data_IF_002548817231
#
_entry.id   IF_002548817231
#
_cell.length_a   1.000
_cell.length_b   1.000
_cell.length_c   1.000
_cell.angle_alpha   90.00
_cell.angle_beta   90.00
_cell.angle_gamma   90.00
#
_symmetry.space_group_name_H-M   'P 1'
#
loop_
_entity.id
_entity.type
_entity.pdbx_description
1 polymer ?
#
# COMPACT_ATOMS: atom_id res chain seq x y z
N UNK A 1 -23.50 -3.74 -6.19
CA UNK A 1 -23.01 -3.90 -7.27
C UNK A 1 -21.53 -4.62 -6.82
N UNK A 2 -20.63 -4.94 -7.84
CA UNK A 2 -19.39 -5.96 -7.63
C UNK A 2 -18.06 -4.58 -8.94
N UNK A 3 -17.97 -3.72 -8.37
CA UNK A 3 -17.39 -3.17 -10.01
C UNK A 3 -15.76 -3.12 -9.47
N UNK A 4 -15.33 -3.41 -8.48
CA UNK A 4 -13.69 -3.32 -8.25
C UNK A 4 -13.31 -2.48 -6.58
N UNK A 5 -12.26 -2.71 -6.07
CA UNK A 5 -11.70 -1.94 -4.80
C UNK A 5 -10.86 -1.29 -5.00
N UNK A 6 -10.93 0.10 -3.87
CA UNK A 6 -9.71 1.39 -4.39
C UNK A 6 -8.87 0.78 -2.91
N UNK A 7 -7.65 1.06 -2.78
CA UNK A 7 -6.64 1.22 -1.44
C UNK A 7 -7.48 2.37 -0.41
N UNK A 8 -7.38 2.13 0.52
CA UNK A 8 -7.75 3.12 1.50
C UNK A 8 -6.74 3.21 2.29
N UNK A 9 -6.49 4.86 1.86
CA UNK A 9 -5.28 5.60 1.79
C UNK A 9 -5.66 6.75 2.99
N UNK A 10 -6.67 7.27 3.57
CA UNK A 10 -6.91 8.00 4.52
C UNK A 10 -5.61 8.37 5.59
N UNK A 11 -5.86 7.43 6.25
CA UNK A 11 -5.10 7.28 7.41
C UNK A 11 -4.04 7.37 6.87
N UNK A 12 -3.13 7.17 5.78
CA UNK A 12 -1.99 7.48 5.46
C UNK A 12 -1.54 8.88 5.01
N UNK A 13 -2.72 9.71 4.17
CA UNK A 13 -2.41 10.68 3.74
C UNK A 13 -2.99 12.03 4.87
N UNK A 14 -3.67 11.84 6.41
CA UNK A 14 -3.41 12.66 7.19
C UNK A 14 -2.34 11.95 8.49
N UNK A 15 -1.05 11.11 7.94
CA UNK A 15 -0.12 11.05 8.52
C UNK A 15 1.49 11.44 8.12
N UNK A 16 0.78 11.66 6.59
CA UNK A 16 1.99 12.20 5.81
C UNK A 16 3.14 11.26 5.09
N UNK A 17 2.91 9.71 4.99
CA UNK A 17 3.34 8.77 4.11
C UNK A 17 2.96 9.47 2.73
N UNK A 18 3.99 9.00 1.52
CA UNK A 18 3.50 9.43 0.25
C UNK A 18 2.67 8.13 0.03
N UNK A 19 1.45 9.03 -0.76
CA UNK A 19 0.81 7.87 -1.37
C UNK A 19 0.16 8.53 -2.39
N UNK A 20 -0.02 7.31 -3.53
CA UNK A 20 -0.36 7.92 -4.88
C UNK A 20 -2.02 6.97 -5.48
N UNK A 21 -2.13 6.02 -5.87
CA UNK A 21 -3.18 4.94 -5.83
C UNK A 21 -3.26 4.32 -4.88
N UNK A 22 -2.09 4.13 -3.99
CA UNK A 22 -2.16 3.40 -2.88
C UNK A 22 -1.05 3.95 -1.76
N UNK A 23 -0.21 3.42 -0.98
CA UNK A 23 0.26 4.10 -0.06
C UNK A 23 1.93 3.54 -0.79
N UNK A 24 2.58 4.19 -1.03
CA UNK A 24 4.10 4.27 -1.48
C UNK A 24 4.63 3.51 -0.32
N UNK A 25 5.68 2.32 -0.72
CA UNK A 25 6.22 1.66 -0.30
C UNK A 25 7.29 0.83 -1.16
N UNK A 26 8.87 0.57 -0.50
CA UNK A 26 10.20 0.76 -0.81
C UNK A 26 9.76 -1.26 -1.06
N UNK A 27 10.69 -2.18 -1.67
CA UNK A 27 11.11 -3.42 -1.57
C UNK A 27 11.08 -4.22 -0.23
N UNK A 28 11.32 -2.75 1.11
CA UNK A 28 11.42 -3.74 2.11
C UNK A 28 9.71 -3.46 3.01
N UNK A 29 9.04 -2.98 2.30
CA UNK A 29 7.45 -2.11 2.33
C UNK A 29 7.65 -1.35 3.38
N UNK A 30 8.17 -0.42 3.92
CA UNK A 30 8.58 0.92 4.17
C UNK A 30 8.14 1.54 3.37
N UNK A 31 7.63 2.68 3.46
CA UNK A 31 6.97 4.34 3.57
C UNK A 31 8.07 4.77 3.17
N UNK A 32 7.80 6.12 2.88
CA UNK A 32 8.34 7.16 3.01
C UNK A 32 8.81 7.76 4.83
N UNK A 33 7.76 7.36 5.61
CA UNK A 33 8.27 7.52 6.89
C UNK A 33 8.90 6.28 7.53
N UNK A 34 10.29 6.32 7.63
CA UNK A 34 11.06 4.85 7.96
C UNK A 34 10.09 4.11 9.50
N UNK A 35 9.41 4.60 9.97
CA UNK A 35 9.03 3.86 10.78
C UNK A 35 7.59 3.54 11.00
N UNK A 36 7.04 3.66 9.78
CA UNK A 36 5.31 3.22 9.25
C UNK A 36 6.05 2.04 8.18
N UNK A 37 5.54 0.93 8.43
CA UNK A 37 5.45 -0.01 7.05
C UNK A 37 3.93 -0.07 6.57
N UNK A 38 3.65 -0.35 5.63
CA UNK A 38 2.51 -0.93 5.18
C UNK A 38 2.52 -2.32 4.47
N UNK A 39 1.57 -3.29 3.99
CA UNK A 39 1.15 -4.86 3.62
C UNK A 39 -0.16 -4.49 2.75
N UNK A 40 -0.43 -5.45 2.08
CA UNK A 40 -1.34 -6.14 1.71
C UNK A 40 -2.15 -4.90 0.16
N UNK A 41 -3.62 -4.82 0.32
CA UNK A 41 -3.88 -4.03 -0.48
C UNK A 41 -3.75 -2.81 -0.99
N UNK A 42 -3.68 -2.18 0.11
CA UNK A 42 -3.37 -0.88 0.34
C UNK A 42 -1.85 -0.37 0.06
N UNK A 43 -1.04 -0.96 -0.63
CA UNK A 43 0.44 -0.66 -1.05
C UNK A 43 0.17 -0.93 -2.43
N UNK A 44 1.07 0.62 -2.60
CA UNK A 44 1.86 0.17 -4.30
C UNK A 44 3.47 0.08 -4.30
N UNK A 45 3.20 -0.94 -4.32
CA UNK A 45 5.27 -1.39 -4.79
C UNK A 45 5.58 -0.58 -6.13
N UNK A 46 6.35 -0.17 -6.53
CA UNK A 46 6.94 -0.07 -7.55
C UNK A 46 5.92 0.39 -8.99
N UNK A 47 4.82 1.18 -8.40
CA UNK A 47 3.51 1.56 -9.30
C UNK A 47 2.22 0.34 -9.41
N UNK A 48 2.54 -0.34 -8.90
CA UNK A 48 1.79 -1.65 -9.08
C UNK A 48 0.84 -2.12 -7.34
N UNK A 49 -0.22 -1.95 -7.87
CA UNK A 49 -1.26 -2.80 -7.07
C UNK A 49 -1.74 -3.87 -7.32
N UNK A 50 -1.09 -4.85 -6.32
CA UNK A 50 -1.23 -5.88 -6.35
C UNK A 50 -2.94 -6.71 -6.39
N UNK A 51 -3.97 -6.45 -5.37
CA UNK A 51 -5.29 -6.15 -5.07
C UNK A 51 -5.25 -8.25 -4.94
N UNK A 52 -4.48 -9.12 -4.33
CA UNK A 52 -4.69 -10.57 -4.49
C UNK A 52 -3.69 -10.83 -3.22
N UNK A 53 -4.51 -11.92 -3.08
CA UNK A 53 -3.83 -12.90 -1.44
C UNK A 53 -2.81 -13.29 -1.45
N UNK A 54 -2.40 -13.71 -2.60
CA UNK A 54 -0.85 -14.50 -2.87
C UNK A 54 0.55 -13.78 -2.56
N UNK A 55 0.59 -12.23 -3.06
CA UNK A 55 1.06 -11.52 -3.08
C UNK A 55 1.53 -10.85 -1.96
N UNK A 56 0.47 -11.18 -1.03
CA UNK A 56 0.43 -10.64 0.77
C UNK A 56 1.19 -11.50 1.34
N UNK A 57 1.44 -12.94 1.28
CA UNK A 57 2.61 -13.39 1.68
C UNK A 57 3.67 -13.18 1.53
N UNK A 58 4.04 -12.64 0.60
CA UNK A 58 6.09 -11.89 0.30
C UNK A 58 5.91 -10.93 0.41
N UNK A 59 4.97 -10.28 1.47
CA UNK A 59 5.58 -8.79 2.14
C UNK A 59 5.90 -8.84 3.08
N UNK A 60 5.31 -10.11 3.86
CA UNK A 60 5.68 -9.96 5.67
C UNK A 60 6.86 -10.63 5.81
#
# INVERSE_FOLDING_TARGET
MAVGIRPETRLAVDAHPEVERGIVVSDRMVTSDPDILAVGECTEHQGQLFGLVAPLYDQA
#
